data_IF_865476662009
#
_entry.id   IF_865476662009
#
_cell.length_a   1.000
_cell.length_b   1.000
_cell.length_c   1.000
_cell.angle_alpha   90.00
_cell.angle_beta   90.00
_cell.angle_gamma   90.00
#
_symmetry.space_group_name_H-M   'P 1'
#
loop_
_entity.id
_entity.type
_entity.pdbx_description
1 polymer ?
#
# COMPACT_ATOMS: atom_id res chain seq x y z
N UNK A 1 21.66 42.07 -4.32
CA UNK A 1 21.19 41.38 -3.43
C UNK A 1 19.83 41.37 -3.49
N UNK A 2 19.72 42.66 -3.03
CA UNK A 2 17.65 43.23 -3.09
C UNK A 2 16.91 43.33 -4.26
N UNK A 3 17.38 42.83 -5.67
CA UNK A 3 16.74 42.87 -6.84
C UNK A 3 16.46 41.52 -6.63
N UNK A 4 17.14 40.46 -6.56
CA UNK A 4 17.33 38.88 -6.57
C UNK A 4 15.50 38.48 -6.08
N UNK A 5 16.04 39.44 -4.43
CA UNK A 5 14.22 39.23 -3.55
C UNK A 5 12.93 39.46 -4.19
N UNK A 6 13.25 40.81 -4.72
CA UNK A 6 11.88 41.62 -5.41
C UNK A 6 11.99 40.48 -6.91
N UNK A 7 12.37 40.13 -7.16
CA UNK A 7 11.99 39.01 -8.21
C UNK A 7 11.51 37.90 -7.84
N UNK A 8 11.89 37.04 -6.71
CA UNK A 8 11.49 36.24 -6.50
C UNK A 8 9.90 36.31 -5.44
N UNK A 9 9.90 37.81 -5.26
CA UNK A 9 8.34 38.06 -4.52
C UNK A 9 7.95 38.59 -5.62
N UNK A 10 7.97 38.74 -6.78
CA UNK A 10 6.89 38.99 -7.84
C UNK A 10 6.18 36.96 -8.52
N UNK A 11 7.62 36.65 -8.24
CA UNK A 11 7.30 34.77 -9.16
C UNK A 11 6.77 34.23 -7.80
N UNK A 12 6.63 34.70 -6.64
CA UNK A 12 6.06 33.87 -5.79
C UNK A 12 4.31 33.24 -5.86
N UNK A 13 3.73 34.57 -6.30
CA UNK A 13 2.16 34.23 -6.51
C UNK A 13 1.83 32.83 -8.14
N UNK A 14 2.96 32.76 -8.92
CA UNK A 14 3.41 32.11 -9.99
C UNK A 14 3.85 30.47 -9.85
N UNK A 15 4.17 30.10 -8.77
CA UNK A 15 4.85 29.36 -7.65
C UNK A 15 3.11 28.45 -6.97
N UNK A 16 2.29 29.39 -6.53
CA UNK A 16 0.75 29.21 -5.47
C UNK A 16 0.16 28.81 -6.61
N UNK A 17 0.13 29.29 -7.82
CA UNK A 17 -1.00 29.09 -8.55
C UNK A 17 -0.30 28.06 -9.73
N UNK A 18 0.82 27.48 -10.08
CA UNK A 18 1.25 26.08 -10.52
C UNK A 18 1.16 24.82 -9.57
N UNK A 19 0.04 25.04 -8.39
CA UNK A 19 -0.08 24.48 -7.65
C UNK A 19 -1.61 24.04 -8.35
N UNK A 20 -1.45 23.53 -9.60
CA UNK A 20 -2.81 22.71 -10.48
C UNK A 20 -3.03 21.57 -10.26
N UNK A 21 -4.41 21.80 -9.99
CA UNK A 21 -5.39 20.51 -9.29
C UNK A 21 -4.59 19.07 -9.07
N UNK A 22 -4.00 19.06 -8.25
CA UNK A 22 -3.43 17.50 -8.29
C UNK A 22 -4.76 16.73 -8.29
N UNK A 23 -5.85 16.90 -7.72
CA UNK A 23 -7.34 16.07 -7.69
C UNK A 23 -7.03 14.62 -8.41
N UNK A 24 -6.71 14.84 -10.00
CA UNK A 24 -6.79 13.53 -10.48
C UNK A 24 -5.58 12.55 -10.23
N UNK A 25 -4.22 13.37 -9.83
CA UNK A 25 -3.32 12.25 -9.60
C UNK A 25 -3.67 11.61 -8.18
N UNK A 26 -4.27 12.32 -7.19
CA UNK A 26 -4.56 12.05 -6.10
C UNK A 26 -5.66 11.15 -5.95
N UNK A 27 -6.25 10.99 -7.01
CA UNK A 27 -7.49 10.15 -7.70
C UNK A 27 -7.46 8.70 -7.83
N UNK A 28 -6.54 8.44 -8.66
CA UNK A 28 -5.54 7.80 -9.39
C UNK A 28 -4.64 6.56 -8.13
N UNK A 29 -3.93 8.04 -7.75
CA UNK A 29 -3.52 6.77 -6.14
C UNK A 29 -3.99 6.54 -5.23
N UNK A 30 -5.70 6.93 -5.13
CA UNK A 30 -6.36 6.73 -4.19
C UNK A 30 -7.25 5.74 -4.75
N UNK A 31 -7.42 5.37 -5.71
CA UNK A 31 -7.86 4.22 -7.04
C UNK A 31 -7.42 3.29 -6.75
N UNK A 32 -5.61 3.33 -6.77
CA UNK A 32 -5.13 2.25 -7.13
C UNK A 32 -4.46 1.37 -6.00
N UNK A 33 -4.98 2.01 -4.81
CA UNK A 33 -4.58 2.19 -3.16
C UNK A 33 -5.84 1.30 -2.94
N UNK A 34 -7.12 1.57 -3.17
CA UNK A 34 -8.41 0.73 -3.16
C UNK A 34 -8.04 -0.65 -3.37
N UNK A 35 -8.15 -0.76 -5.23
CA UNK A 35 -7.64 -1.81 -5.88
C UNK A 35 -6.45 -3.08 -5.32
N UNK A 36 -5.65 -2.24 -4.88
CA UNK A 36 -4.53 -3.04 -4.08
C UNK A 36 -5.20 -3.45 -2.63
N UNK A 37 -5.84 -2.91 -1.82
CA UNK A 37 -6.48 -3.34 -0.71
C UNK A 37 -7.25 -4.54 -0.79
N UNK A 38 -8.10 -4.04 -1.42
CA UNK A 38 -9.20 -5.20 -1.31
C UNK A 38 -8.51 -6.54 -2.52
N UNK A 39 -7.27 -6.70 -3.48
CA UNK A 39 -6.94 -7.66 -3.67
C UNK A 39 -5.87 -8.50 -2.68
N UNK A 40 -5.54 -7.33 -2.12
CA UNK A 40 -4.38 -8.22 -0.78
C UNK A 40 -5.15 -9.60 -0.32
N UNK A 41 -6.39 -9.11 0.41
CA UNK A 41 -7.02 -10.26 0.95
C UNK A 41 -7.18 -11.48 0.37
N UNK A 42 -7.61 -11.53 -1.01
CA UNK A 42 -7.47 -12.55 -2.29
C UNK A 42 -6.58 -13.19 -2.34
N UNK A 43 -5.08 -12.84 -2.72
CA UNK A 43 -4.32 -13.37 -3.16
C UNK A 43 -3.49 -13.71 -1.89
N UNK A 44 -3.55 -13.12 -0.53
CA UNK A 44 -4.00 -13.82 0.63
C UNK A 44 -4.45 -15.46 0.61
N UNK A 45 -5.42 -15.68 0.09
CA UNK A 45 -6.40 -16.55 0.51
C UNK A 45 -6.10 -17.65 -0.45
N UNK A 46 -5.58 -17.03 -1.91
CA UNK A 46 -4.74 -18.14 -2.97
C UNK A 46 -3.57 -18.41 -2.82
N UNK A 47 -2.67 -17.97 -1.81
CA UNK A 47 -1.51 -18.44 -1.52
C UNK A 47 -1.59 -19.26 -0.44
N UNK A 48 -2.63 -19.26 0.32
CA UNK A 48 -2.75 -20.24 1.69
C UNK A 48 -3.10 -21.39 0.67
N UNK A 49 -4.40 -21.12 -0.23
CA UNK A 49 -4.90 -22.53 -1.02
C UNK A 49 -4.03 -23.31 -1.99
N UNK A 50 -2.78 -22.46 -2.43
CA UNK A 50 -2.01 -23.06 -3.00
C UNK A 50 -0.82 -23.59 -2.07
N UNK A 51 -0.25 -23.78 -0.54
CA UNK A 51 0.02 -23.96 0.32
C UNK A 51 -0.29 -25.37 0.29
N UNK A 52 -1.68 -25.37 0.68
CA UNK A 52 -2.51 -26.97 1.36
C UNK A 52 -2.53 -27.24 0.28
N UNK A 53 -2.64 -27.19 -1.52
CA UNK A 53 -2.39 -27.90 -2.35
C UNK A 53 -0.95 -28.90 -2.51
N UNK A 54 -0.20 -27.98 -2.25
CA UNK A 54 1.32 -28.58 -2.22
C UNK A 54 1.63 -29.68 -0.77
N UNK A 55 1.02 -29.36 0.20
CA UNK A 55 0.97 -30.18 1.40
C UNK A 55 0.31 -31.28 0.88
N UNK A 56 -1.62 -31.18 0.61
CA UNK A 56 -1.50 -32.75 -0.19
C UNK A 56 -1.00 -33.05 -1.08
N UNK A 57 -0.65 -32.87 -2.13
CA UNK A 57 0.00 -33.44 -3.29
C UNK A 57 1.75 -33.91 -2.48
N UNK A 58 2.45 -33.64 -1.35
CA UNK A 58 3.38 -33.64 -0.69
C UNK A 58 3.16 -35.20 -0.27
N UNK A 59 1.93 -35.09 0.63
CA UNK A 59 0.91 -36.31 1.60
C UNK A 59 0.94 -37.55 1.07
N UNK A 60 0.09 -37.05 -0.44
CA UNK A 60 0.08 -38.17 -1.49
C UNK A 60 0.46 -39.05 -1.87
N UNK A 61 1.91 -38.57 -2.22
CA UNK A 61 3.15 -38.90 -2.79
C UNK A 61 3.70 -40.28 -2.43
N UNK A 62 2.70 -40.98 -1.95
CA UNK A 62 4.00 -42.43 -1.27
C UNK A 62 4.34 -43.70 -2.24
N UNK A 63 5.33 -43.52 -2.60
CA UNK A 63 6.33 -44.41 -2.99
C UNK A 63 6.26 -43.56 -4.84
N UNK A 64 6.38 -42.22 -5.01
CA UNK A 64 7.15 -41.65 -6.29
C UNK A 64 7.39 -40.57 -5.81
N UNK A 65 8.73 -40.12 -5.90
CA UNK A 65 10.17 -39.22 -5.52
C UNK A 65 9.78 -37.49 -6.22
N UNK A 66 9.41 -37.97 -7.96
CA UNK A 66 9.28 -36.77 -8.69
C UNK A 66 7.39 -36.29 -7.98
N UNK A 67 6.52 -36.68 -7.37
CA UNK A 67 5.74 -36.32 -7.20
C UNK A 67 5.42 -35.80 -5.56
N UNK A 68 6.47 -36.06 -4.86
CA UNK A 68 7.05 -35.91 -3.49
C UNK A 68 7.89 -34.65 -3.55
N UNK A 69 9.04 -34.42 -4.66
CA UNK A 69 9.50 -33.01 -5.00
C UNK A 69 8.84 -32.12 -5.55
N UNK A 70 7.96 -32.45 -6.69
CA UNK A 70 7.04 -31.22 -7.11
C UNK A 70 6.03 -30.43 -5.93
N UNK A 71 5.12 -31.66 -5.20
CA UNK A 71 4.50 -30.95 -4.39
C UNK A 71 5.35 -30.00 -2.76
N UNK A 72 6.49 -30.82 -2.19
CA UNK A 72 7.54 -29.71 -1.75
C UNK A 72 7.97 -27.98 -2.48
N UNK A 73 7.97 -28.26 -3.93
CA UNK A 73 8.30 -27.22 -4.54
C UNK A 73 7.02 -26.38 -4.34
N UNK A 74 5.84 -26.84 -4.45
CA UNK A 74 4.78 -25.85 -4.45
C UNK A 74 4.05 -25.39 -2.84
N UNK A 75 4.81 -26.47 -1.98
CA UNK A 75 4.98 -25.95 -0.64
C UNK A 75 5.67 -25.11 -0.30
N UNK A 76 6.43 -25.19 -0.76
CA UNK A 76 7.42 -24.28 -0.07
C UNK A 76 7.58 -22.45 -0.68
N UNK A 77 7.14 -22.71 -2.08
CA UNK A 77 6.93 -21.47 -2.80
C UNK A 77 5.82 -20.86 -2.39
N UNK A 78 4.31 -21.53 -1.93
CA UNK A 78 2.97 -20.95 -0.83
C UNK A 78 3.87 -20.31 0.31
N UNK A 79 5.00 -20.84 1.18
CA UNK A 79 5.04 -20.26 2.33
C UNK A 79 6.22 -18.92 2.60
N UNK A 80 6.73 -18.85 1.21
CA UNK A 80 7.42 -17.88 1.17
C UNK A 80 6.70 -16.72 0.44
N UNK A 81 5.50 -16.68 -0.66
CA UNK A 81 4.87 -15.96 -0.63
C UNK A 81 3.92 -15.12 0.17
N UNK A 82 3.62 -16.18 1.21
CA UNK A 82 2.87 -15.60 2.87
C UNK A 82 3.82 -15.12 3.58
N UNK A 83 4.97 -14.78 3.66
CA UNK A 83 6.17 -14.68 4.63
C UNK A 83 6.62 -13.74 3.93
N UNK A 84 6.25 -13.38 2.55
CA UNK A 84 6.70 -11.86 2.16
C UNK A 84 5.58 -11.19 2.57
N UNK A 85 4.41 -11.51 2.16
CA UNK A 85 3.12 -10.43 2.34
C UNK A 85 3.41 -10.38 3.57
N UNK A 86 3.07 -11.05 4.68
CA UNK A 86 3.28 -10.72 6.31
C UNK A 86 4.36 -10.19 6.42
N UNK A 87 5.66 -10.28 6.32
CA UNK A 87 6.78 -9.25 6.35
C UNK A 87 6.62 -7.77 5.93
N UNK A 88 6.00 -7.46 4.96
CA UNK A 88 5.44 -6.16 3.86
C UNK A 88 4.69 -5.53 5.48
N UNK A 89 3.67 -6.27 5.16
CA UNK A 89 2.28 -5.63 5.90
C UNK A 89 3.20 -5.45 7.80
N UNK A 90 3.48 -6.69 8.31
CA UNK A 90 4.41 -6.16 9.39
C UNK A 90 5.23 -4.63 9.50
N UNK A 91 5.77 -4.45 8.54
CA UNK A 91 6.82 -3.72 7.86
C UNK A 91 6.00 -2.57 8.12
N UNK A 92 5.23 -2.29 7.35
CA UNK A 92 4.11 -1.28 7.11
C UNK A 92 3.40 -0.27 8.16
N UNK A 93 2.87 -1.97 8.93
CA UNK A 93 2.37 -1.47 10.46
C UNK A 93 3.63 -0.35 11.40
N UNK A 94 4.76 -1.20 11.22
CA UNK A 94 5.73 -0.95 12.14
C UNK A 94 6.58 0.89 12.10
N UNK A 95 6.46 0.94 10.54
CA UNK A 95 6.38 2.42 10.18
C UNK A 95 5.36 3.38 10.50
N UNK A 96 4.37 2.84 10.12
CA UNK A 96 3.14 3.46 10.99
C UNK A 96 3.05 4.42 12.16
N UNK A 97 3.14 3.06 12.91
CA UNK A 97 3.42 3.40 14.37
C UNK A 97 4.67 3.95 14.75
N UNK A 98 5.53 3.72 13.77
CA UNK A 98 7.28 4.61 14.66
C UNK A 98 6.78 6.10 14.06
N UNK A 99 6.13 6.21 13.15
CA UNK A 99 6.28 7.50 12.25
C UNK A 99 4.52 8.17 13.03
N UNK A 100 3.62 7.74 13.96
CA UNK A 100 2.49 7.88 14.13
C UNK A 100 1.36 8.37 12.98
N UNK A 101 1.91 7.98 12.06
CA UNK A 101 1.03 7.89 10.62
C UNK A 101 -0.25 6.95 10.54
N UNK A 102 -1.29 6.98 11.69
CA UNK A 102 -2.27 6.32 11.46
C UNK A 102 -3.83 6.94 11.37
N UNK A 103 -4.26 8.28 11.08
CA UNK A 103 -4.78 9.09 10.67
C UNK A 103 -4.44 9.96 9.79
N UNK A 104 -5.64 9.54 8.55
CA UNK A 104 -6.11 10.49 7.46
C UNK A 104 -6.93 11.89 8.32
N UNK A 105 -6.39 12.78 9.15
CA UNK A 105 -7.06 13.65 9.90
C UNK A 105 -7.89 14.52 8.61
N UNK A 106 -9.48 14.47 9.03
CA UNK A 106 -10.15 14.95 7.69
C UNK A 106 -9.79 16.71 8.85
N UNK A 107 -8.75 17.09 8.53
CA UNK A 107 -9.03 18.52 8.84
C UNK A 107 -10.18 19.30 8.48
N UNK A 108 -11.05 19.66 9.09
CA UNK A 108 -12.24 20.69 9.04
C UNK A 108 -11.46 22.33 8.73
N UNK A 109 -11.56 22.76 7.85
CA UNK A 109 -10.78 24.29 8.03
C UNK A 109 -11.71 25.07 8.99
N UNK A 110 -11.01 25.62 9.79
CA UNK A 110 -11.08 26.08 10.83
C UNK A 110 -12.40 27.51 10.09
N UNK A 111 -13.80 27.70 10.32
CA UNK A 111 -15.05 27.81 9.51
C UNK A 111 -15.27 29.23 10.42
N UNK A 112 -14.76 30.37 10.35
CA UNK A 112 -15.52 31.91 10.56
C UNK A 112 -16.75 31.59 10.91
N UNK A 113 -17.69 31.61 12.45
CA UNK A 113 -18.84 31.67 12.70
C UNK A 113 -19.08 33.49 12.56
N UNK A 114 -19.84 33.77 11.56
CA UNK A 114 -20.53 35.20 11.09
C UNK A 114 -21.30 35.06 12.37
N UNK A 115 -21.33 35.89 12.98
CA UNK A 115 -22.74 36.13 13.96
C UNK A 115 -24.25 36.70 12.87
N UNK A 116 -25.02 36.18 12.89
CA UNK A 116 -26.44 36.46 12.69
C UNK A 116 -26.56 37.23 13.45
N UNK A 117 -26.60 38.76 13.41
CA UNK A 117 -27.75 39.66 14.12
C UNK A 117 -29.37 39.46 13.83
#
# INVERSE_FOLDING_TARGET
MKKVILAALVFSPAFAFAQGNLGNLNSILLGVGRLVNNALPIVFALALLAFFWGLAKFILAQGNEDAKEQGKRIMIGGIIALFVMASIWGLVNFIQSAFDVNEIQNITPPSVQIPTN
#
